data_IF_754292142830
#
_entry.id   IF_754292142830
#
_cell.length_a   1.000
_cell.length_b   1.000
_cell.length_c   1.000
_cell.angle_alpha   90.00
_cell.angle_beta   90.00
_cell.angle_gamma   90.00
#
_symmetry.space_group_name_H-M   'P 1'
#
loop_
_entity.id
_entity.type
_entity.pdbx_description
1 polymer ?
#
# COMPACT_ATOMS: atom_id res chain seq x y z
N UNK A 1 -20.17 2.52 8.63
CA UNK A 1 -19.23 2.06 10.20
C UNK A 1 -18.22 1.64 9.99
N UNK A 2 -17.14 2.73 10.37
CA UNK A 2 -15.49 2.38 10.11
C UNK A 2 -14.60 1.58 11.00
N UNK A 3 -14.07 1.23 9.74
CA UNK A 3 -13.01 0.42 10.69
C UNK A 3 -11.53 0.42 10.45
N UNK A 4 -11.27 1.55 10.70
CA UNK A 4 -10.16 2.51 10.86
C UNK A 4 -9.37 1.99 11.94
N UNK A 5 -9.72 1.53 13.00
CA UNK A 5 -9.56 0.90 14.46
C UNK A 5 -9.01 -0.65 14.51
N UNK A 6 -9.49 -1.46 13.04
CA UNK A 6 -8.89 -2.63 12.68
C UNK A 6 -7.66 -2.61 12.19
N UNK A 7 -7.61 -1.70 11.22
CA UNK A 7 -6.34 -1.73 10.65
C UNK A 7 -5.19 -1.80 11.25
N UNK A 8 -3.61 -1.78 11.27
CA UNK A 8 -2.61 -1.60 11.33
C UNK A 8 -2.18 0.23 11.71
N UNK A 9 -0.86 0.55 10.94
CA UNK A 9 -0.60 1.89 10.69
C UNK A 9 -0.78 1.65 8.89
N UNK A 10 -1.10 0.86 8.31
CA UNK A 10 -0.88 0.97 6.46
C UNK A 10 -1.65 -0.62 6.36
N UNK A 11 -2.09 -0.19 5.10
CA UNK A 11 -2.85 -1.18 3.75
C UNK A 11 -2.65 -0.83 2.82
N UNK A 12 -2.77 -2.01 1.60
CA UNK A 12 -2.86 -1.68 0.08
C UNK A 12 -4.00 -2.53 -0.28
N UNK A 13 -4.63 -1.91 -1.33
CA UNK A 13 -5.16 -2.59 -2.07
C UNK A 13 -4.79 -3.25 -3.66
N UNK A 14 -5.07 -4.90 -3.11
CA UNK A 14 -4.59 -5.37 -4.00
C UNK A 14 -4.65 -5.69 -5.63
N UNK A 15 -5.85 -4.96 -6.18
CA UNK A 15 -6.21 -4.56 -7.33
C UNK A 15 -5.91 -3.78 -8.30
N UNK A 16 -5.46 -2.86 -7.68
CA UNK A 16 -5.02 -1.65 -8.28
C UNK A 16 -3.40 -1.25 -7.72
N UNK A 17 -2.96 -1.99 -7.34
CA UNK A 17 -1.74 -2.15 -6.96
C UNK A 17 -0.98 -3.04 -7.91
N UNK A 18 -1.97 -3.38 -9.25
CA UNK A 18 -1.19 -4.51 -10.11
C UNK A 18 0.22 -4.22 -10.83
N UNK A 19 0.79 -3.40 -10.78
CA UNK A 19 1.65 -3.24 -11.22
C UNK A 19 2.82 -3.88 -10.32
N UNK A 20 2.23 -3.53 -8.82
CA UNK A 20 3.01 -4.50 -7.51
C UNK A 20 2.54 -5.90 -7.23
N UNK A 21 1.68 -6.57 -7.60
CA UNK A 21 0.81 -7.64 -7.15
C UNK A 21 0.57 -8.79 -8.20
N UNK A 22 0.80 -8.29 -9.43
CA UNK A 22 0.66 -9.13 -10.36
C UNK A 22 0.67 -10.64 -10.52
N UNK A 23 1.27 -10.87 -9.26
CA UNK A 23 1.46 -12.91 -9.10
C UNK A 23 0.84 -13.23 -8.23
N UNK A 24 -0.09 -12.28 -7.08
CA UNK A 24 -0.65 -13.45 -6.20
C UNK A 24 -1.67 -12.17 -5.56
N UNK A 25 -2.62 -13.07 -5.89
CA UNK A 25 -3.98 -12.76 -5.51
C UNK A 25 -4.10 -12.98 -3.72
N UNK A 26 -3.47 -14.09 -3.75
CA UNK A 26 -3.20 -15.10 -1.75
C UNK A 26 -2.79 -14.06 -0.84
N UNK A 27 -2.44 -12.66 -1.56
CA UNK A 27 -1.57 -12.04 -0.42
C UNK A 27 -2.80 -11.50 0.60
N UNK A 28 -4.20 -11.52 0.19
CA UNK A 28 -5.19 -11.35 1.03
C UNK A 28 -5.82 -12.10 2.43
N UNK A 29 -5.29 -13.54 1.72
CA UNK A 29 -5.43 -14.36 2.58
C UNK A 29 -4.25 -14.51 3.54
N UNK A 30 -3.29 -14.22 2.90
CA UNK A 30 -1.71 -14.47 3.71
C UNK A 30 -1.28 -13.88 4.76
N UNK A 31 -1.46 -12.58 4.48
CA UNK A 31 -1.83 -11.16 5.16
C UNK A 31 -3.08 -10.08 5.04
N UNK A 32 -4.12 -10.35 5.61
CA UNK A 32 -5.23 -10.39 5.62
C UNK A 32 -5.26 -8.74 6.61
N UNK A 33 -3.87 -8.50 7.32
CA UNK A 33 -3.25 -7.27 8.09
C UNK A 33 -3.43 -5.78 7.19
N UNK A 34 -2.17 -6.35 5.97
CA UNK A 34 -2.23 -5.33 5.14
C UNK A 34 -2.55 -5.28 3.81
N UNK A 35 -3.40 -6.67 3.45
CA UNK A 35 -4.09 -6.12 1.84
C UNK A 35 -5.55 -6.39 2.08
N UNK A 36 -6.59 -5.37 1.69
CA UNK A 36 -7.89 -5.44 1.73
C UNK A 36 -8.41 -5.01 0.50
N UNK A 37 -9.37 -5.01 -0.51
CA UNK A 37 -10.07 -4.46 -1.37
C UNK A 37 -10.70 -3.32 -1.19
N UNK A 38 -11.31 -3.42 0.18
CA UNK A 38 -12.79 -2.31 0.50
C UNK A 38 -11.48 -1.20 1.57
N UNK A 39 -11.87 -0.07 1.67
CA UNK A 39 -11.45 1.28 2.19
C UNK A 39 -11.98 0.94 3.91
N UNK A 40 -11.22 1.02 4.68
CA UNK A 40 -11.57 1.17 6.46
C UNK A 40 -12.84 2.10 6.28
N UNK A 41 -13.31 3.32 5.57
CA UNK A 41 -14.03 3.60 5.71
C UNK A 41 -14.39 4.53 3.96
N UNK A 42 -15.57 4.41 3.60
CA UNK A 42 -16.15 5.20 2.90
C UNK A 42 -16.34 6.71 3.05
N UNK A 43 -16.70 6.95 4.02
CA UNK A 43 -16.95 8.38 4.63
C UNK A 43 -16.10 9.10 5.07
N UNK A 44 -15.00 10.21 4.44
CA UNK A 44 -14.41 10.74 4.67
C UNK A 44 -14.22 12.30 4.19
N UNK A 45 -13.30 13.07 4.69
CA UNK A 45 -13.23 14.59 4.20
C UNK A 45 -12.33 14.73 4.36
N UNK A 46 -11.54 15.36 2.78
CA UNK A 46 -12.15 15.06 1.81
C UNK A 46 -12.49 14.27 0.89
N UNK A 47 -13.97 14.45 0.20
CA UNK A 47 -14.07 13.17 -1.01
C UNK A 47 -13.15 12.57 -1.52
N UNK A 48 -12.95 10.89 -2.05
CA UNK A 48 -11.57 10.92 -2.20
C UNK A 48 -11.32 11.33 -3.47
N UNK A 49 -10.36 11.47 -3.86
CA UNK A 49 -9.76 12.60 -5.34
C UNK A 49 -8.26 11.96 -5.54
N UNK A 50 -8.07 11.89 -6.60
CA UNK A 50 -6.64 11.22 -6.62
C UNK A 50 -5.06 12.00 -6.49
N UNK A 51 -6.13 14.24 -6.72
CA UNK A 51 -4.81 14.81 -6.61
C UNK A 51 -4.13 15.20 -5.28
N UNK A 52 -5.30 14.51 -3.99
CA UNK A 52 -4.95 14.87 -2.40
C UNK A 52 -4.42 13.74 -2.44
N UNK A 53 -4.06 13.76 -0.85
CA UNK A 53 -3.37 12.23 -0.32
C UNK A 53 -3.86 12.36 1.40
N UNK A 54 -4.32 13.47 1.77
CA UNK A 54 -5.14 14.11 3.09
C UNK A 54 -6.22 13.67 3.58
N UNK A 55 -6.90 13.03 4.49
CA UNK A 55 -8.21 12.85 4.35
C UNK A 55 -8.47 12.27 6.04
N UNK A 56 -9.41 13.01 6.29
CA UNK A 56 -9.94 12.16 8.01
C UNK A 56 -11.53 11.63 7.69
N UNK A 57 -11.36 10.34 7.96
CA UNK A 57 -12.56 9.50 8.82
C UNK A 57 -13.16 10.30 9.19
N UNK A 58 -14.53 10.72 9.13
CA UNK A 58 -15.96 11.33 9.19
C UNK A 58 -16.65 10.70 10.79
N UNK A 59 -16.71 9.25 10.57
CA UNK A 59 -16.74 8.66 11.74
C UNK A 59 -16.39 8.33 13.11
N UNK A 60 -14.75 8.54 12.78
CA UNK A 60 -14.27 8.03 13.87
C UNK A 60 -12.86 9.26 14.32
N UNK A 61 -12.78 10.16 13.49
CA UNK A 61 -11.85 11.28 13.10
C UNK A 61 -10.28 10.94 12.77
N UNK A 62 -10.07 9.67 12.58
CA UNK A 62 -8.80 9.06 12.05
C UNK A 62 -8.48 9.74 10.80
N UNK A 63 -7.17 10.41 10.58
CA UNK A 63 -6.21 11.04 9.61
C UNK A 63 -5.73 9.70 8.71
N UNK A 64 -5.74 9.82 7.66
CA UNK A 64 -5.22 8.82 6.66
C UNK A 64 -4.12 9.80 5.79
N UNK A 65 -3.25 9.04 5.36
CA UNK A 65 -2.62 9.69 4.33
C UNK A 65 -3.40 8.37 3.02
N UNK A 66 -4.05 9.08 2.00
CA UNK A 66 -4.20 7.87 0.84
C UNK A 66 -3.97 8.24 -0.35
N UNK A 67 -3.25 7.33 -1.07
CA UNK A 67 -3.09 6.88 -2.59
C UNK A 67 -4.19 6.47 -3.51
N UNK A 68 -5.04 7.48 -3.64
CA UNK A 68 -6.20 7.24 -4.74
C UNK A 68 -6.21 6.65 -6.21
N UNK A 69 -6.91 5.90 -6.62
CA UNK A 69 -6.36 5.45 -7.96
C UNK A 69 -6.82 6.36 -8.66
N UNK A 70 -6.65 6.54 -10.00
CA UNK A 70 -7.12 7.69 -11.00
C UNK A 70 -8.35 7.37 -12.15
N UNK A 71 -9.11 6.87 -11.05
CA UNK A 71 -10.66 6.29 -12.02
C UNK A 71 -11.79 7.38 -11.66
N UNK A 72 -12.66 6.82 -12.71
CA UNK A 72 -14.10 8.21 -12.28
C UNK A 72 -14.60 8.12 -11.18
N UNK A 73 -14.19 6.57 -10.26
CA UNK A 73 -14.84 6.84 -9.08
C UNK A 73 -13.65 6.37 -8.10
N UNK A 74 -12.61 7.48 -7.19
CA UNK A 74 -11.62 7.15 -6.90
C UNK A 74 -11.46 6.60 -5.37
N UNK A 75 -10.91 5.70 -5.33
CA UNK A 75 -10.77 4.64 -4.13
C UNK A 75 -9.16 4.65 -3.55
N UNK A 76 -9.20 4.13 -2.33
CA UNK A 76 -7.54 4.42 -1.74
C UNK A 76 -7.05 3.08 -2.01
N UNK A 77 -5.87 3.14 -2.83
CA UNK A 77 -4.81 2.21 -3.34
C UNK A 77 -3.96 1.56 -2.52
N UNK A 78 -3.76 2.86 -1.37
CA UNK A 78 -2.57 2.59 0.06
C UNK A 78 -3.39 3.35 0.81
N UNK A 79 -2.91 3.07 1.79
CA UNK A 79 -3.58 4.02 3.21
C UNK A 79 -2.29 3.87 4.45
N UNK A 80 -2.26 5.06 4.40
CA UNK A 80 -1.08 4.96 5.67
C UNK A 80 -2.31 5.58 6.76
N UNK A 81 -2.13 5.37 8.05
CA UNK A 81 -2.87 6.00 9.37
C UNK A 81 -1.54 7.78 9.63
N UNK A 82 -2.00 8.53 9.95
CA UNK A 82 -1.45 9.73 10.35
C UNK A 82 -1.94 10.05 11.59
N UNK A 83 -0.94 10.37 12.38
CA UNK A 83 -1.30 11.09 14.15
C UNK A 83 -2.18 12.17 13.92
N UNK A 84 -1.81 13.26 12.89
CA UNK A 84 -2.45 14.22 12.96
C UNK A 84 -3.01 15.00 11.62
N UNK A 85 -3.12 16.16 11.31
CA UNK A 85 -3.80 16.85 9.94
C UNK A 85 -2.29 17.27 9.25
N UNK A 86 -1.44 17.72 10.36
CA UNK A 86 -0.20 17.97 9.77
C UNK A 86 0.61 17.16 9.45
N UNK A 87 0.79 16.38 10.18
CA UNK A 87 1.57 14.83 9.90
C UNK A 87 1.70 14.84 8.53
N UNK A 88 2.37 14.98 7.86
CA UNK A 88 3.56 14.77 6.64
C UNK A 88 3.95 13.81 6.12
N UNK A 89 4.02 12.97 5.63
CA UNK A 89 4.54 11.60 4.63
C UNK A 89 6.24 12.39 4.39
N UNK A 90 6.86 12.07 4.44
CA UNK A 90 8.10 12.34 3.78
C UNK A 90 8.20 11.42 2.10
N UNK A 91 8.73 11.80 1.28
CA UNK A 91 8.99 10.52 0.19
C UNK A 91 9.37 9.15 0.73
N UNK A 92 10.47 9.15 1.44
CA UNK A 92 10.94 8.21 1.83
C UNK A 92 10.25 7.25 2.51
N UNK A 93 9.14 7.54 3.74
CA UNK A 93 8.69 6.83 4.44
C UNK A 93 7.57 5.94 3.29
N UNK A 94 6.93 6.74 2.64
CA UNK A 94 5.90 6.68 2.03
C UNK A 94 7.07 5.47 0.76
N UNK A 95 8.09 5.30 0.10
CA UNK A 95 8.63 4.72 -0.20
C UNK A 95 8.78 3.30 0.49
N UNK A 96 9.20 3.04 1.74
CA UNK A 96 9.64 2.54 2.72
C UNK A 96 8.32 1.32 3.07
N UNK A 97 7.50 2.25 3.44
CA UNK A 97 5.72 1.04 3.31
C UNK A 97 5.37 0.36 1.96
N UNK A 98 5.87 1.47 0.93
CA UNK A 98 5.50 0.45 -0.95
C UNK A 98 6.40 -0.67 -0.31
N UNK A 99 7.82 -0.58 -0.70
CA UNK A 99 8.71 -1.81 -0.26
C UNK A 99 8.28 -2.77 0.41
N UNK A 100 8.11 -2.51 1.71
CA UNK A 100 7.65 -3.14 2.93
C UNK A 100 6.20 -4.17 2.19
N UNK A 101 5.68 -3.78 1.58
CA UNK A 101 3.87 -4.05 1.04
C UNK A 101 4.42 -4.91 0.05
N UNK A 102 5.38 -4.49 -1.02
CA UNK A 102 6.04 -5.68 -2.23
C UNK A 102 6.45 -6.99 -1.32
N UNK A 103 7.30 -7.12 -0.69
CA UNK A 103 8.10 -8.14 0.12
C UNK A 103 6.74 -8.70 0.49
N UNK A 104 6.04 -8.11 1.33
CA UNK A 104 5.19 -9.32 1.98
C UNK A 104 4.04 -9.54 0.33
N UNK A 105 3.94 -9.30 -0.43
CA UNK A 105 2.77 -9.72 -1.39
C UNK A 105 3.64 -10.87 -2.07
N UNK A 106 5.24 -10.06 -2.12
CA UNK A 106 5.90 -11.54 -3.09
C UNK A 106 6.96 -12.86 -1.96
N UNK A 107 6.00 -12.63 -0.40
CA UNK A 107 6.39 -13.65 0.31
C UNK A 107 7.94 -13.71 0.56
N UNK A 108 8.73 -12.57 0.57
CA UNK A 108 9.84 -12.07 1.22
C UNK A 108 10.98 -12.55 -0.17
N UNK A 109 12.03 -12.69 0.43
CA UNK A 109 13.83 -12.71 -0.83
C UNK A 109 13.62 -14.48 -1.45
N UNK A 110 13.76 -14.20 -3.05
CA UNK A 110 14.84 -15.58 -3.07
C UNK A 110 16.15 -15.71 -2.47
N UNK A 111 17.06 -16.93 -2.56
CA UNK A 111 18.01 -17.56 -2.47
C UNK A 111 18.84 -16.22 -3.50
N UNK A 112 18.07 -16.64 -5.09
CA UNK A 112 18.45 -16.09 -6.29
C UNK A 112 18.88 -14.45 -6.47
N UNK A 113 19.71 -13.81 -6.78
CA UNK A 113 20.02 -12.01 -7.12
C UNK A 113 19.35 -12.18 -8.05
N UNK A 114 18.83 -10.88 -8.53
CA UNK A 114 17.92 -10.10 -9.21
C UNK A 114 18.68 -10.04 -10.33
N UNK A 115 18.15 -10.42 -11.61
CA UNK A 115 18.50 -10.56 -13.12
C UNK A 115 18.98 -9.03 -13.99
N UNK A 116 18.67 -8.15 -12.82
CA UNK A 116 19.19 -6.94 -13.63
C UNK A 116 20.72 -6.98 -13.53
N UNK A 117 21.80 -6.58 -14.60
CA UNK A 117 22.91 -6.50 -14.78
C UNK A 117 23.55 -5.62 -13.70
N UNK A 118 24.96 -6.17 -12.98
CA UNK A 118 25.81 -5.69 -12.01
C UNK A 118 24.75 -5.68 -11.01
N UNK A 119 23.70 -6.30 -10.59
CA UNK A 119 22.76 -5.75 -9.17
C UNK A 119 22.70 -7.19 -8.53
N UNK A 120 23.29 -7.16 -7.06
CA UNK A 120 23.31 -7.78 -6.18
C UNK A 120 22.63 -8.35 -5.20
N UNK A 121 21.58 -7.42 -5.20
CA UNK A 121 20.03 -7.30 -4.55
C UNK A 121 19.16 -9.01 -4.51
N UNK A 122 19.19 -9.10 -3.55
CA UNK A 122 17.95 -10.22 -3.61
C UNK A 122 16.86 -10.34 -4.44
N UNK A 123 16.40 -11.12 -5.25
CA UNK A 123 15.46 -10.85 -5.88
C UNK A 123 14.04 -11.18 -4.97
N UNK A 124 13.10 -10.75 -5.04
CA UNK A 124 11.60 -11.24 -4.81
C UNK A 124 11.49 -12.73 -5.09
N UNK A 125 10.64 -13.53 -3.93
CA UNK A 125 10.71 -14.82 -4.00
C UNK A 125 9.81 -15.72 -5.15
N UNK A 126 8.69 -14.75 -5.72
CA UNK A 126 8.24 -15.06 -6.99
C UNK A 126 8.06 -14.76 -8.37
N UNK A 127 9.62 -13.47 -7.71
CA UNK A 127 10.08 -12.81 -9.67
C UNK A 127 11.47 -12.57 -9.17
N UNK A 128 12.22 -12.58 -10.52
CA UNK A 128 13.53 -12.72 -10.57
C UNK A 128 13.71 -10.98 -10.56
N UNK A 129 13.18 -10.22 -10.17
CA UNK A 129 13.75 -9.09 -9.60
C UNK A 129 13.73 -8.74 -8.14
N UNK A 130 14.41 -7.26 -7.92
CA UNK A 130 14.67 -7.17 -6.39
C UNK A 130 13.77 -6.00 -6.28
N UNK A 131 13.45 -5.64 -5.03
CA UNK A 131 12.83 -4.98 -4.54
C UNK A 131 12.80 -3.28 -5.14
N UNK A 132 14.21 -2.84 -5.61
CA UNK A 132 15.15 -1.65 -5.90
C UNK A 132 14.49 -1.28 -7.11
N UNK A 133 14.29 -2.60 -8.35
CA UNK A 133 13.91 -2.97 -9.15
C UNK A 133 12.99 -2.27 -9.95
N UNK A 134 11.99 -2.95 -9.32
CA UNK A 134 10.64 -2.97 -9.05
C UNK A 134 9.71 -1.56 -8.90
N UNK A 135 10.80 -0.77 -7.86
CA UNK A 135 10.10 0.64 -7.35
C UNK A 135 10.57 1.80 -7.91
#
# INVERSE_FOLDING_TARGET
MCECRKIKSFFACPDDFNNLFSFNFDVVENFPKYFREDAPTDEVIPEFDYSITSYRCLECQQWWYFECSPTESPYPMLGIKLKAQEHSLSKVEVKAIKQFLIILAHEGFSAEECVHYECSNLALKNIKICVSHFC
#
